data_IF_630554285308
#
_entry.id   IF_630554285308
#
_cell.length_a   1.000
_cell.length_b   1.000
_cell.length_c   1.000
_cell.angle_alpha   90.00
_cell.angle_beta   90.00
_cell.angle_gamma   90.00
#
_symmetry.space_group_name_H-M   'P 1'
#
loop_
_entity.id
_entity.type
_entity.pdbx_description
1 polymer ?
#
# COMPACT_ATOMS: atom_id res chain seq x y z
N UNK A 1 27.07 -20.09 -15.91
CA UNK A 1 26.90 -18.59 -14.93
C UNK A 1 27.97 -19.02 -13.42
N UNK A 2 27.92 -18.23 -12.87
CA UNK A 2 28.23 -18.06 -11.15
C UNK A 2 27.39 -17.45 -10.80
N UNK A 3 26.62 -17.43 -9.42
CA UNK A 3 25.79 -16.83 -8.90
C UNK A 3 26.45 -15.25 -8.47
N UNK A 4 26.02 -14.19 -8.12
CA UNK A 4 26.37 -13.05 -7.84
C UNK A 4 26.60 -13.45 -6.58
N UNK A 5 27.85 -12.67 -6.38
CA UNK A 5 28.20 -12.71 -4.62
C UNK A 5 27.56 -11.48 -3.89
N UNK A 6 27.83 -10.55 -4.04
CA UNK A 6 26.98 -9.34 -3.84
C UNK A 6 26.40 -8.47 -5.08
N UNK A 7 25.91 -7.24 -4.05
CA UNK A 7 25.60 -6.43 -4.75
C UNK A 7 26.26 -5.53 -5.66
N UNK A 8 27.82 -5.22 -5.66
CA UNK A 8 28.65 -4.27 -6.39
C UNK A 8 29.31 -5.72 -7.15
N UNK A 9 29.28 -6.90 -6.98
CA UNK A 9 29.82 -7.85 -8.16
C UNK A 9 28.37 -7.97 -9.55
N UNK A 10 27.22 -7.67 -8.83
CA UNK A 10 26.10 -7.70 -9.65
C UNK A 10 26.19 -6.46 -10.50
N UNK A 11 26.26 -5.13 -10.15
CA UNK A 11 26.53 -3.75 -10.43
C UNK A 11 27.41 -4.12 -11.57
N UNK A 12 28.78 -4.65 -11.38
CA UNK A 12 29.65 -4.43 -12.16
C UNK A 12 29.31 -5.66 -13.16
N UNK A 13 28.91 -6.96 -13.13
CA UNK A 13 28.67 -7.91 -13.90
C UNK A 13 27.35 -7.67 -14.98
N UNK A 14 26.86 -7.03 -14.75
CA UNK A 14 25.31 -6.74 -15.30
C UNK A 14 25.41 -5.27 -16.08
N UNK A 15 26.94 -4.31 -15.72
CA UNK A 15 27.34 -3.32 -15.49
C UNK A 15 25.63 -2.07 -15.30
N UNK A 16 25.41 -2.21 -13.95
CA UNK A 16 24.24 -1.55 -13.97
C UNK A 16 24.86 0.00 -13.44
N UNK A 17 24.39 0.51 -13.52
CA UNK A 17 24.26 2.31 -12.73
C UNK A 17 23.82 1.99 -11.60
N UNK A 18 24.01 3.22 -10.18
CA UNK A 18 23.42 3.17 -9.23
C UNK A 18 22.17 3.70 -9.43
N UNK A 19 21.33 4.33 -10.31
CA UNK A 19 19.96 4.42 -10.38
C UNK A 19 19.15 2.98 -10.56
N UNK A 20 19.77 2.38 -11.38
CA UNK A 20 19.35 0.87 -11.74
C UNK A 20 19.10 0.29 -10.88
N UNK A 21 20.72 0.21 -9.90
CA UNK A 21 20.40 -0.46 -8.69
C UNK A 21 19.72 0.02 -7.85
N UNK A 22 19.23 1.03 -7.66
CA UNK A 22 18.52 1.86 -6.50
C UNK A 22 16.55 1.32 -7.11
N UNK A 23 16.74 1.56 -7.97
CA UNK A 23 15.34 0.80 -8.57
C UNK A 23 14.81 -0.45 -8.00
N UNK A 24 16.27 -1.39 -8.03
CA UNK A 24 16.23 -2.62 -7.92
C UNK A 24 15.55 -2.88 -6.26
N UNK A 25 16.83 -2.55 -5.62
CA UNK A 25 16.85 -2.20 -3.90
C UNK A 25 14.92 -1.81 -3.80
N UNK A 26 14.46 -0.28 -4.38
CA UNK A 26 13.32 -0.04 -3.92
C UNK A 26 12.59 -1.38 -4.14
N UNK A 27 12.35 -1.80 -5.37
CA UNK A 27 11.55 -2.94 -5.68
C UNK A 27 11.76 -4.66 -4.33
N UNK A 28 12.54 -4.61 -3.90
CA UNK A 28 13.15 -5.12 -2.81
C UNK A 28 13.44 -7.10 -3.70
N UNK A 29 14.52 -6.45 -4.62
CA UNK A 29 14.91 -7.12 -5.83
C UNK A 29 16.12 -8.16 -5.40
N UNK A 30 16.79 -7.37 -4.05
CA UNK A 30 18.05 -7.53 -4.24
C UNK A 30 18.12 -8.68 -2.63
N UNK A 31 16.74 -9.46 -2.08
CA UNK A 31 17.09 -9.94 -0.92
C UNK A 31 18.06 -11.05 -0.49
N UNK A 32 18.17 -11.85 -1.55
CA UNK A 32 19.34 -12.65 -1.82
C UNK A 32 20.81 -12.33 -1.49
N UNK A 33 21.12 -11.30 -1.91
CA UNK A 33 22.55 -10.35 -2.18
C UNK A 33 22.59 -9.77 -0.99
N UNK A 34 21.58 -8.56 -0.04
CA UNK A 34 21.75 -7.72 0.77
C UNK A 34 20.39 -7.90 1.69
N UNK A 35 19.75 -8.78 1.80
CA UNK A 35 18.93 -8.99 3.21
C UNK A 35 17.83 -8.22 2.93
N UNK A 36 17.20 -7.69 3.92
CA UNK A 36 16.30 -6.78 3.80
C UNK A 36 16.65 -5.40 3.14
N UNK A 37 15.32 -4.33 2.56
CA UNK A 37 15.21 -3.40 1.71
C UNK A 37 15.81 -2.34 2.31
N UNK A 38 16.02 -2.11 3.40
CA UNK A 38 16.50 -1.15 3.56
C UNK A 38 18.09 -1.18 3.60
N UNK A 39 18.70 -2.17 3.96
CA UNK A 39 19.80 -2.57 3.74
C UNK A 39 20.34 -2.76 2.09
N UNK A 40 19.58 -2.86 1.02
CA UNK A 40 19.74 -2.86 -0.26
C UNK A 40 19.81 -1.61 -0.68
N UNK A 41 18.52 -0.49 -0.30
CA UNK A 41 18.88 0.88 -0.64
C UNK A 41 19.87 1.40 -0.31
N UNK A 42 20.87 1.29 0.97
CA UNK A 42 21.85 1.80 1.08
C UNK A 42 23.60 1.10 0.53
N UNK A 43 23.13 0.22 0.31
CA UNK A 43 24.51 -0.74 -0.43
C UNK A 43 24.07 0.11 -1.79
N UNK A 44 23.26 0.04 -2.59
CA UNK A 44 22.66 0.88 -4.03
C UNK A 44 22.99 2.01 -3.92
N UNK A 45 23.19 3.05 -2.80
CA UNK A 45 23.46 4.28 -2.64
C UNK A 45 24.89 4.51 -2.47
N UNK A 46 25.46 3.49 -2.12
CA UNK A 46 26.92 3.56 -1.53
C UNK A 46 27.93 2.86 -3.15
N UNK A 47 27.19 2.27 -4.14
CA UNK A 47 27.75 2.61 -5.48
C UNK A 47 27.99 3.58 -5.99
N UNK A 48 29.94 4.11 -5.87
CA UNK A 48 30.20 4.80 -6.47
C UNK A 48 30.89 4.35 -7.73
N UNK A 49 30.90 4.89 -9.02
CA UNK A 49 31.93 4.79 -9.99
C UNK A 49 33.33 4.50 -9.70
N UNK A 50 33.75 3.56 -9.49
CA UNK A 50 35.24 3.29 -9.21
C UNK A 50 36.60 3.83 -10.09
N UNK A 51 37.26 4.72 -10.06
CA UNK A 51 38.15 5.61 -10.33
C UNK A 51 38.74 4.09 -11.92
N UNK A 52 38.93 4.16 -13.04
CA UNK A 52 39.68 3.19 -13.70
C UNK A 52 40.73 2.58 -12.97
N UNK A 53 42.01 3.29 -12.07
CA UNK A 53 42.97 2.88 -11.81
C UNK A 53 42.77 2.05 -10.03
N UNK A 54 41.41 2.26 -9.64
CA UNK A 54 41.07 1.78 -8.56
C UNK A 54 39.54 0.26 -8.51
N UNK A 55 39.14 0.19 -9.60
CA UNK A 55 38.03 -1.01 -10.07
C UNK A 55 38.29 -2.68 -9.90
N UNK A 56 39.87 -2.82 -9.43
CA UNK A 56 40.15 -4.10 -8.86
C UNK A 56 40.67 -4.35 -7.64
N UNK A 57 40.37 -3.10 -6.93
CA UNK A 57 41.10 -2.72 -5.54
C UNK A 57 39.77 -3.18 -4.72
N UNK A 58 40.04 -4.19 -3.59
CA UNK A 58 39.00 -4.77 -2.70
C UNK A 58 38.73 -3.68 -1.85
N UNK A 59 37.75 -3.41 -1.77
CA UNK A 59 36.53 -2.16 -0.77
C UNK A 59 36.58 -3.01 0.37
N UNK A 60 37.58 -3.05 1.29
CA UNK A 60 37.14 -3.38 3.25
C UNK A 60 36.89 -2.59 3.74
N UNK A 61 35.61 -1.78 3.44
CA UNK A 61 34.60 -1.32 4.49
C UNK A 61 33.73 -1.97 5.53
N UNK A 62 34.16 -1.33 6.10
CA UNK A 62 32.80 -2.24 7.76
C UNK A 62 31.78 -2.15 7.09
N UNK A 63 30.99 -3.54 6.91
CA UNK A 63 29.97 -3.66 7.28
C UNK A 63 29.07 -2.95 7.94
N UNK A 64 28.11 -2.10 7.51
CA UNK A 64 27.37 -1.62 8.58
C UNK A 64 25.59 -2.18 8.00
N UNK A 65 25.37 -3.42 9.58
CA UNK A 65 24.37 -3.76 8.96
C UNK A 65 23.19 -3.14 10.11
N UNK A 66 21.94 -2.19 8.99
CA UNK A 66 20.85 -1.84 9.33
C UNK A 66 19.35 -2.35 10.03
N UNK A 67 19.05 -1.93 10.86
CA UNK A 67 17.72 -2.45 11.28
C UNK A 67 16.49 -2.82 10.10
N UNK A 68 15.99 -3.67 10.17
CA UNK A 68 14.82 -4.01 9.34
C UNK A 68 13.50 -2.97 9.44
N UNK A 69 13.02 -2.50 8.08
CA UNK A 69 11.95 -1.33 8.77
C UNK A 69 10.91 -2.32 9.53
N UNK A 70 10.04 -1.93 9.74
CA UNK A 70 8.35 -2.03 10.43
C UNK A 70 7.47 -2.83 8.95
N UNK A 71 6.83 -3.73 9.14
CA UNK A 71 6.02 -4.01 7.68
C UNK A 71 5.19 -3.01 7.47
N UNK A 72 4.87 -2.05 7.77
CA UNK A 72 3.86 -0.80 7.14
C UNK A 72 4.98 0.50 6.85
N UNK A 73 5.89 0.23 6.92
CA UNK A 73 6.82 1.22 6.19
C UNK A 73 6.99 0.43 4.74
N UNK A 74 7.65 -0.88 4.91
CA UNK A 74 7.73 -1.59 3.55
C UNK A 74 6.52 -1.86 2.98
N UNK A 75 5.14 -1.63 3.29
CA UNK A 75 4.05 -1.61 2.47
C UNK A 75 3.97 -0.29 1.61
N UNK A 76 4.50 0.25 2.74
CA UNK A 76 4.32 1.95 2.23
C UNK A 76 5.40 2.56 1.13
N UNK A 77 6.44 1.41 1.14
CA UNK A 77 7.51 1.93 0.18
C UNK A 77 7.13 0.59 -1.57
N UNK A 78 6.57 -0.09 -0.99
CA UNK A 78 5.89 -1.26 -2.15
C UNK A 78 5.25 -0.69 -2.70
N UNK A 79 4.34 0.06 -2.51
CA UNK A 79 3.13 1.09 -3.27
C UNK A 79 3.50 2.39 -4.01
N UNK A 80 4.65 2.56 -3.35
CA UNK A 80 5.83 3.78 -3.81
C UNK A 80 6.54 3.26 -4.91
N UNK A 81 6.78 2.51 -4.83
CA UNK A 81 8.17 1.86 -6.04
C UNK A 81 7.26 0.93 -6.81
N UNK A 82 6.33 0.07 -6.90
CA UNK A 82 5.67 -0.97 -7.67
C UNK A 82 4.42 -0.40 -7.95
N UNK A 83 3.71 -0.17 -7.20
CA UNK A 83 2.20 0.24 -7.03
C UNK A 83 1.49 -0.76 -6.65
N UNK A 84 2.16 -2.38 -5.75
CA UNK A 84 1.51 -3.26 -5.55
C UNK A 84 2.61 -3.49 -4.16
N UNK A 85 1.73 -4.56 -3.67
CA UNK A 85 2.34 -5.04 -2.23
C UNK A 85 2.05 -6.71 -2.64
N UNK A 86 3.11 -7.45 -2.24
CA UNK A 86 3.45 -9.49 -1.71
C UNK A 86 2.80 -9.10 -0.01
N UNK A 87 3.27 -8.15 0.47
CA UNK A 87 3.31 -8.55 2.00
C UNK A 87 1.73 -7.81 2.56
N UNK A 88 1.11 -7.99 3.96
CA UNK A 88 -0.06 -7.77 4.61
C UNK A 88 -0.93 -6.22 3.80
N UNK A 89 -2.00 -6.76 3.30
CA UNK A 89 -3.10 -5.74 2.92
C UNK A 89 -2.45 -4.39 3.84
N UNK A 90 -2.83 -3.15 3.53
CA UNK A 90 -2.35 -1.91 4.64
C UNK A 90 -3.71 -1.81 5.35
N UNK A 91 -4.60 -2.33 4.61
CA UNK A 91 -6.14 -2.51 5.85
C UNK A 91 -5.85 -3.42 7.37
N UNK A 92 -5.70 -4.45 6.52
CA UNK A 92 -4.93 -5.47 7.85
C UNK A 92 -4.38 -4.40 8.95
N UNK A 93 -3.09 -3.88 8.89
CA UNK A 93 -2.23 -3.45 9.99
C UNK A 93 -2.79 -2.12 10.14
N UNK A 94 -4.19 -1.43 9.95
CA UNK A 94 -4.86 -0.69 10.15
C UNK A 94 -6.51 -1.00 10.94
N UNK A 95 -6.38 -2.36 10.85
CA UNK A 95 -7.74 -2.85 10.99
C UNK A 95 -7.88 -2.58 12.72
N UNK A 96 -6.71 -2.85 13.78
CA UNK A 96 -7.48 -2.34 15.55
C UNK A 96 -7.91 -0.38 14.95
N UNK A 97 -7.33 -0.15 14.63
CA UNK A 97 -7.66 1.15 14.29
C UNK A 97 -8.95 1.65 13.66
N UNK A 98 -9.44 0.85 12.19
CA UNK A 98 -10.96 1.03 12.02
C UNK A 98 -11.43 0.83 12.58
N UNK A 99 -11.30 -0.31 13.22
CA UNK A 99 -12.33 -1.20 14.29
C UNK A 99 -12.96 -0.43 15.67
N UNK A 100 -11.77 0.37 15.96
CA UNK A 100 -12.31 1.64 17.27
C UNK A 100 -13.50 2.71 16.81
N UNK A 101 -13.26 2.67 15.32
CA UNK A 101 -13.59 3.58 14.42
C UNK A 101 -15.22 3.07 14.05
N UNK A 102 -15.35 1.86 14.58
CA UNK A 102 -16.41 1.29 13.93
C UNK A 102 -16.96 1.18 12.49
N UNK A 103 -15.76 0.90 11.55
CA UNK A 103 -15.78 0.30 10.42
C UNK A 103 -15.55 -1.00 10.01
N UNK A 104 -16.11 -1.72 9.27
CA UNK A 104 -16.54 -2.78 9.44
C UNK A 104 -15.61 -3.38 7.64
N UNK A 105 -15.25 -4.69 7.74
CA UNK A 105 -14.97 -5.02 6.67
C UNK A 105 -15.51 -5.81 5.73
N UNK A 106 -15.28 -5.84 4.23
CA UNK A 106 -16.20 -6.71 3.55
C UNK A 106 -16.79 -7.70 3.86
N UNK A 107 -15.77 -8.55 4.39
CA UNK A 107 -16.79 -10.11 5.01
C UNK A 107 -17.80 -9.77 6.04
N UNK A 108 -17.21 -9.10 7.33
CA UNK A 108 -18.55 -8.53 7.88
C UNK A 108 -19.88 -7.64 7.62
N UNK A 109 -19.69 -6.86 6.10
CA UNK A 109 -20.87 -6.64 5.11
C UNK A 109 -21.66 -7.78 4.53
N UNK A 110 -20.77 -8.51 3.98
CA UNK A 110 -21.59 -9.67 3.42
C UNK A 110 -22.68 -10.81 4.26
N UNK A 111 -22.40 -10.68 5.82
CA UNK A 111 -23.00 -11.71 6.52
C UNK A 111 -24.60 -10.45 7.01
N UNK A 112 -24.58 -9.00 6.60
CA UNK A 112 -25.63 -8.40 6.78
C UNK A 112 -27.16 -8.89 6.48
N UNK A 113 -27.75 -8.55 6.95
CA UNK A 113 -29.11 -8.93 5.80
C UNK A 113 -29.89 -7.55 5.09
N UNK A 114 -30.12 -7.04 4.06
CA UNK A 114 -30.47 -6.08 3.56
C UNK A 114 -31.05 -5.31 4.23
N UNK A 115 -30.96 -3.97 3.80
CA UNK A 115 -31.56 -2.61 4.33
C UNK A 115 -30.66 -2.33 5.55
N UNK A 116 -29.70 -2.73 5.91
CA UNK A 116 -28.83 -2.34 7.41
C UNK A 116 -27.93 -0.86 7.12
N UNK A 117 -28.13 -0.08 8.01
CA UNK A 117 -26.81 0.74 8.01
C UNK A 117 -25.76 0.44 8.41
N UNK A 118 -24.90 0.76 7.90
CA UNK A 118 -23.11 0.33 7.80
C UNK A 118 -22.08 1.33 7.71
N UNK A 119 -21.24 0.78 7.96
CA UNK A 119 -19.55 1.56 8.26
C UNK A 119 -18.55 1.09 7.63
N UNK A 120 -18.03 1.01 6.45
CA UNK A 120 -16.96 0.52 5.91
C UNK A 120 -16.03 0.95 5.53
N UNK A 121 -14.55 1.09 4.93
CA UNK A 121 -13.80 1.63 4.25
C UNK A 121 -12.83 0.57 3.36
N UNK A 122 -12.40 1.40 2.51
CA UNK A 122 -11.42 0.80 2.07
C UNK A 122 -10.46 1.38 0.67
N UNK A 123 -9.64 0.87 -0.03
CA UNK A 123 -8.62 1.54 -0.97
C UNK A 123 -9.53 1.82 -2.09
N UNK A 124 -9.42 2.56 -2.44
CA UNK A 124 -10.14 3.11 -3.75
C UNK A 124 -9.44 2.95 -4.99
N UNK A 125 -10.15 1.22 -5.73
CA UNK A 125 -9.17 0.57 -6.37
C UNK A 125 -10.18 0.72 -8.45
N UNK A 126 -11.30 1.76 -8.19
CA UNK A 126 -11.93 2.26 -9.04
C UNK A 126 -13.01 3.35 -8.95
N UNK A 127 -13.36 4.18 -9.94
CA UNK A 127 -14.57 4.95 -9.86
C UNK A 127 -14.72 5.24 -11.28
N UNK A 128 -16.43 4.48 -11.31
CA UNK A 128 -17.02 4.82 -12.67
C UNK A 128 -18.11 5.61 -12.41
N UNK A 129 -18.18 6.59 -13.84
CA UNK A 129 -19.32 7.64 -13.59
C UNK A 129 -20.30 7.08 -15.74
N UNK A 130 -21.25 5.86 -15.70
CA UNK A 130 -21.49 5.79 -16.91
C UNK A 130 -22.30 7.05 -16.94
N UNK A 131 -22.49 7.41 -18.51
CA UNK A 131 -23.09 8.01 -19.04
C UNK A 131 -24.89 8.08 -19.00
N UNK A 132 -25.29 6.98 -18.71
CA UNK A 132 -26.57 6.22 -18.60
C UNK A 132 -27.19 6.45 -17.38
N UNK A 133 -26.17 6.88 -16.47
CA UNK A 133 -26.52 6.60 -14.95
C UNK A 133 -27.18 7.72 -14.09
N UNK A 134 -27.22 9.05 -14.61
CA UNK A 134 -27.72 10.30 -14.32
C UNK A 134 -27.29 10.68 -13.39
N UNK A 135 -26.05 10.72 -13.43
CA UNK A 135 -24.63 11.73 -12.30
C UNK A 135 -24.42 10.48 -11.18
N UNK A 136 -25.30 9.25 -11.47
CA UNK A 136 -24.58 8.17 -10.34
C UNK A 136 -22.80 7.71 -10.61
N UNK A 137 -22.51 8.07 -9.25
CA UNK A 137 -20.96 7.36 -9.59
C UNK A 137 -21.11 5.79 -8.64
N UNK A 138 -20.01 4.73 -9.16
CA UNK A 138 -19.80 3.43 -8.77
C UNK A 138 -18.49 4.21 -8.03
N UNK A 139 -18.11 3.29 -6.98
CA UNK A 139 -16.99 3.10 -6.61
C UNK A 139 -16.44 1.81 -6.21
N UNK A 140 -15.42 1.33 -6.04
CA UNK A 140 -14.76 0.33 -6.15
C UNK A 140 -14.18 0.47 -4.99
N UNK A 141 -13.81 -0.36 -3.89
CA UNK A 141 -12.73 -0.47 -2.55
C UNK A 141 -12.49 -1.79 -2.37
N UNK A 142 -11.78 -1.40 -1.84
CA UNK A 142 -10.87 -3.00 -1.18
C UNK A 142 -9.94 -3.02 0.23
N UNK A 143 -10.54 -4.06 1.47
CA UNK A 143 -10.14 -4.33 1.83
C UNK A 143 -9.92 -5.80 2.32
N UNK A 144 -8.56 -5.83 3.08
CA UNK A 144 -8.13 -6.99 3.64
C UNK A 144 -8.70 -8.74 3.50
N UNK A 145 -10.29 -8.23 3.54
CA UNK A 145 -10.95 -9.66 2.97
C UNK A 145 -12.21 -9.38 1.83
N UNK A 146 -11.84 -8.09 1.43
CA UNK A 146 -12.36 -8.28 -0.28
C UNK A 146 -12.77 -6.74 -0.93
N UNK A 147 -13.54 -7.04 -1.71
CA UNK A 147 -14.09 -5.78 -2.27
C UNK A 147 -15.80 -5.50 -1.95
N UNK A 148 -15.77 -3.95 -1.74
CA UNK A 148 -17.07 -3.63 -1.49
C UNK A 148 -17.16 -2.49 -2.51
N UNK A 149 -18.59 -2.72 -3.12
CA UNK A 149 -19.02 -1.76 -4.38
C UNK A 149 -20.14 -0.66 -3.47
N UNK A 150 -19.57 0.74 -3.92
CA UNK A 150 -20.72 1.38 -3.56
C UNK A 150 -20.95 2.49 -4.50
N UNK A 151 -22.65 2.42 -4.47
CA UNK A 151 -22.99 3.07 -5.14
C UNK A 151 -23.11 5.17 -4.85
N UNK A 152 -22.73 5.66 -5.30
CA UNK A 152 -22.80 7.19 -4.66
C UNK A 152 -23.62 8.38 -5.70
N UNK A 153 -25.10 8.45 -4.94
CA UNK A 153 -25.80 8.90 -5.84
C UNK A 153 -25.64 10.51 -6.34
N UNK A 154 -25.51 10.98 -7.01
CA UNK A 154 -25.34 12.43 -7.90
C UNK A 154 -25.56 13.68 -6.41
N UNK A 155 -26.58 13.70 -5.82
CA UNK A 155 -26.87 14.83 -4.35
C UNK A 155 -25.24 14.53 -3.32
N UNK A 156 -25.37 12.97 -3.51
CA UNK A 156 -24.10 13.29 -2.07
C UNK A 156 -22.80 12.97 -2.77
N UNK A 157 -22.37 13.11 -3.95
CA UNK A 157 -21.12 13.23 -4.98
C UNK A 157 -21.02 14.70 -5.27
N UNK A 158 -22.29 15.69 -5.52
CA UNK A 158 -21.26 16.68 -5.57
C UNK A 158 -21.73 17.76 -4.23
N UNK A 159 -22.40 17.01 -3.11
CA UNK A 159 -21.83 17.82 -2.21
C UNK A 159 -20.47 17.09 -1.28
N UNK A 160 -20.22 15.78 -1.49
CA UNK A 160 -18.66 15.91 -1.18
C UNK A 160 -17.93 15.51 -2.28
N UNK A 161 -17.76 16.02 -3.32
CA UNK A 161 -16.72 15.86 -4.38
C UNK A 161 -15.38 15.72 -4.14
N UNK A 162 -15.04 16.65 -3.07
CA UNK A 162 -13.33 16.65 -2.91
C UNK A 162 -12.96 15.04 -2.26
N UNK A 163 -13.82 14.44 -1.11
CA UNK A 163 -14.17 12.90 -0.89
C UNK A 163 -13.96 11.86 -1.75
N UNK A 164 -14.75 11.74 -2.85
CA UNK A 164 -15.33 11.34 -3.76
C UNK A 164 -14.04 11.27 -5.19
N UNK A 165 -13.31 12.16 -5.11
CA UNK A 165 -12.72 12.25 -6.01
C UNK A 165 -11.15 12.15 -5.73
N UNK A 166 -10.39 12.56 -4.47
CA UNK A 166 -9.28 12.55 -4.00
C UNK A 166 -8.68 11.61 -3.27
N UNK A 167 -10.01 11.05 -2.47
CA UNK A 167 -9.32 10.08 -1.21
C UNK A 167 -8.92 8.32 -2.03
N UNK A 168 -7.83 8.43 -1.47
CA UNK A 168 -7.51 7.11 -2.00
C UNK A 168 -7.73 6.03 -0.93
N UNK A 169 -7.81 5.83 0.47
CA UNK A 169 -8.61 5.34 1.67
C UNK A 169 -9.99 6.28 1.87
N UNK A 170 -11.27 5.43 1.67
CA UNK A 170 -12.59 6.33 1.73
C UNK A 170 -12.97 5.40 2.79
N UNK A 171 -13.87 6.03 3.71
CA UNK A 171 -14.81 5.33 4.70
C UNK A 171 -15.79 6.10 4.05
N UNK A 172 -17.16 5.22 4.23
CA UNK A 172 -18.50 5.09 3.45
C UNK A 172 -19.41 4.72 4.77
N UNK A 173 -20.64 5.96 4.65
CA UNK A 173 -21.52 5.46 5.48
C UNK A 173 -23.07 5.45 4.95
N UNK A 174 -23.65 3.95 4.77
CA UNK A 174 -24.57 4.42 3.94
C UNK A 174 -25.94 3.09 4.33
N UNK A 175 -26.26 2.45 3.67
CA UNK A 175 -27.41 1.48 3.64
C UNK A 175 -26.75 0.24 2.73
N UNK A 176 -26.76 -0.94 2.94
CA UNK A 176 -26.41 -2.04 2.54
C UNK A 176 -27.43 -2.25 1.83
N UNK A 177 -27.28 -2.29 0.76
CA UNK A 177 -28.47 -3.43 -0.42
C UNK A 177 -27.64 -4.89 -0.98
N UNK A 178 -29.21 -5.66 -0.51
CA UNK A 178 -28.83 -6.92 -1.29
C UNK A 178 -29.46 -7.34 -2.74
N UNK A 179 -29.37 -7.41 -3.63
CA UNK A 179 -30.33 -8.05 -4.59
C UNK A 179 -29.73 -9.20 -5.21
N UNK A 180 -30.28 -9.89 -4.86
CA UNK A 180 -29.43 -11.50 -5.09
C UNK A 180 -28.22 -11.66 -4.71
N UNK A 181 -27.72 -11.87 -5.88
CA UNK A 181 -26.01 -12.03 -5.74
C UNK A 181 -25.21 -10.62 -5.77
N UNK A 182 -25.74 -9.51 -6.09
CA UNK A 182 -25.39 -8.32 -6.18
C UNK A 182 -25.61 -7.31 -4.99
N UNK A 183 -24.00 -7.13 -4.22
CA UNK A 183 -24.36 -6.46 -3.00
C UNK A 183 -23.38 -4.87 -3.10
N UNK A 184 -24.49 -4.09 -2.48
CA UNK A 184 -23.96 -2.67 -2.63
C UNK A 184 -23.88 -2.26 -1.40
N UNK A 185 -23.31 -0.98 -0.79
CA UNK A 185 -23.52 -0.03 -0.54
C UNK A 185 -23.99 1.58 -1.08
N UNK A 186 -25.24 1.83 -0.58
CA UNK A 186 -25.77 3.05 -1.11
C UNK A 186 -25.23 4.28 -0.18
N UNK A 187 -24.39 4.75 -0.59
CA UNK A 187 -23.93 6.23 0.14
C UNK A 187 -24.86 7.21 0.55
N UNK A 188 -24.52 7.63 1.77
CA UNK A 188 -25.20 8.78 2.50
C UNK A 188 -24.22 9.19 2.53
N UNK A 189 -23.19 9.05 3.11
CA UNK A 189 -22.03 10.30 3.77
C UNK A 189 -20.55 9.27 3.41
N UNK A 190 -19.40 10.11 2.81
CA UNK A 190 -18.16 9.83 2.96
C UNK A 190 -17.26 10.91 3.54
N UNK A 191 -15.91 9.86 3.61
CA UNK A 191 -14.96 10.22 4.75
C UNK A 191 -13.98 10.12 4.09
N UNK A 192 -12.74 11.03 3.83
CA UNK A 192 -11.21 10.79 3.43
C UNK A 192 -10.64 10.26 4.98
N UNK A 193 -10.12 9.37 4.43
CA UNK A 193 -8.52 8.43 5.84
C UNK A 193 -8.12 8.64 5.17
N UNK A 194 -7.69 8.85 3.31
CA UNK A 194 -6.18 8.65 3.15
C UNK A 194 -5.15 8.98 3.86
N UNK A 195 -5.17 10.04 5.11
CA UNK A 195 -3.82 10.77 5.68
C UNK A 195 -3.78 9.08 6.98
N UNK A 196 -4.52 8.41 6.98
CA UNK A 196 -4.61 6.87 7.98
C UNK A 196 -3.20 6.06 7.20
N UNK A 197 -3.20 6.03 5.61
CA UNK A 197 -2.56 5.76 4.99
C UNK A 197 -0.68 6.05 5.42
N UNK A 198 -0.38 6.76 6.16
CA UNK A 198 0.81 8.06 6.36
C UNK A 198 1.36 7.55 7.97
N UNK A 199 0.18 6.85 8.47
CA UNK A 199 0.78 6.71 9.62
C UNK A 199 0.94 5.06 9.62
N UNK A 200 0.94 4.30 8.34
CA UNK A 200 1.47 2.68 8.56
C UNK A 200 3.00 2.67 8.85
N UNK A 201 4.12 3.84 8.73
CA UNK A 201 5.28 3.77 9.51
C UNK A 201 5.06 4.17 10.71
N UNK A 202 4.46 4.65 11.21
CA UNK A 202 3.96 4.92 12.94
C UNK A 202 3.28 3.64 13.74
N UNK A 203 2.50 2.86 13.40
CA UNK A 203 1.75 2.04 13.74
C UNK A 203 1.79 0.86 14.11
N UNK A 204 3.38 0.19 13.44
CA UNK A 204 4.76 -0.70 13.74
C UNK A 204 5.40 -0.41 14.36
N UNK A 205 5.63 0.52 14.43
CA UNK A 205 6.75 1.40 15.58
C UNK A 205 6.62 1.16 17.21
N UNK A 206 5.22 1.33 17.52
CA UNK A 206 4.73 1.26 18.84
C UNK A 206 4.55 0.15 19.82
N UNK A 207 4.76 -1.08 19.56
CA UNK A 207 5.64 -2.13 20.23
C UNK A 207 6.37 -2.86 20.53
N UNK A 208 7.38 -2.10 21.59
CA UNK A 208 8.21 -2.90 22.38
C UNK A 208 9.19 -1.82 23.33
N UNK A 209 8.24 -1.15 24.36
CA UNK A 209 8.90 -1.22 25.57
C UNK A 209 9.13 -2.38 26.37
N UNK A 210 10.16 -2.94 26.30
CA UNK A 210 10.42 -4.30 27.31
C UNK A 210 11.44 -3.44 28.31
N UNK A 211 10.43 -3.69 29.74
CA UNK A 211 11.20 -3.42 30.74
C UNK A 211 11.56 -5.18 31.27
#
# INVERSE_FOLDING_TARGET
>A
QMPFEDTQDLARRAALDEQEMRRLAGADALISLAGHRRQQVWEASALKAAPILLRDAPIDEAFLELPPAPEGEEVVFDYASTGLTLRSHPLALLRPLLRKRRLQNAQELRELPDGRWVRCCGIVTGRQRPGTAKGVVFVSLEDETGAIQVVVWNKVGERQRNELLRSKLLAVYGRWQREGEACNVVASRLQDLTPLLGRLTQVTGASRDFR
#
